data_IF_958599648092
#
_entry.id   IF_958599648092
#
_cell.length_a   1.000
_cell.length_b   1.000
_cell.length_c   1.000
_cell.angle_alpha   90.00
_cell.angle_beta   90.00
_cell.angle_gamma   90.00
#
_symmetry.space_group_name_H-M   'P 1'
#
loop_
_entity.id
_entity.type
_entity.pdbx_description
1 polymer ?
#
# COMPACT_ATOMS: atom_id res chain seq x y z
N UNK A 1 5.02 -11.09 12.25
CA UNK A 1 4.69 -12.08 11.23
C UNK A 1 5.92 -13.12 10.41
N UNK A 2 5.45 -14.46 10.82
CA UNK A 2 6.23 -15.33 10.05
C UNK A 2 6.19 -15.88 8.59
N UNK A 3 7.18 -16.41 8.12
CA UNK A 3 7.30 -16.10 6.44
C UNK A 3 6.58 -17.24 6.30
N UNK A 4 5.65 -18.31 6.99
CA UNK A 4 4.51 -18.87 6.02
C UNK A 4 3.47 -17.64 6.30
N UNK A 5 3.03 -17.04 7.42
CA UNK A 5 2.12 -16.02 7.70
C UNK A 5 2.47 -15.17 6.44
N UNK A 6 3.00 -14.53 6.45
CA UNK A 6 3.91 -13.51 4.95
C UNK A 6 2.84 -14.41 3.61
N UNK A 7 3.85 -14.99 3.57
CA UNK A 7 3.00 -16.00 2.40
C UNK A 7 1.69 -15.87 1.71
N UNK A 8 1.01 -16.21 2.77
CA UNK A 8 -0.38 -16.66 2.87
C UNK A 8 -1.02 -15.15 2.54
N UNK A 9 -0.81 -14.29 3.89
CA UNK A 9 -1.16 -13.04 3.57
C UNK A 9 -0.78 -12.47 1.99
N UNK A 10 0.41 -12.50 1.32
CA UNK A 10 0.54 -12.18 0.46
C UNK A 10 -0.87 -12.76 -1.15
N UNK A 11 -0.56 -13.85 -0.79
CA UNK A 11 -1.30 -14.92 -1.91
C UNK A 11 -2.32 -14.59 -1.83
N UNK A 12 -3.33 -14.23 -0.50
CA UNK A 12 -4.42 -14.07 -0.13
C UNK A 12 -5.03 -12.88 -0.47
N UNK A 13 -4.20 -12.02 -0.46
CA UNK A 13 -4.11 -10.01 -0.59
C UNK A 13 -5.03 -9.83 -2.24
N UNK A 14 -4.54 -11.01 -3.36
CA UNK A 14 -4.32 -10.74 -4.65
C UNK A 14 -5.81 -11.55 -5.36
N UNK A 15 -6.52 -12.09 -4.43
CA UNK A 15 -7.52 -12.95 -4.23
C UNK A 15 -8.72 -11.79 -4.44
N UNK A 16 -10.03 -12.41 -5.09
CA UNK A 16 -10.99 -11.30 -5.15
C UNK A 16 -12.53 -11.98 -4.29
N UNK A 17 -12.41 -13.20 -3.80
CA UNK A 17 -13.10 -13.95 -3.15
C UNK A 17 -13.98 -13.63 -1.78
N UNK A 18 -12.98 -12.31 -1.24
CA UNK A 18 -13.89 -12.15 -0.03
C UNK A 18 -13.03 -10.81 0.47
N UNK A 19 -13.68 -10.00 1.33
CA UNK A 19 -13.44 -9.06 1.65
C UNK A 19 -12.22 -8.25 2.73
N UNK A 20 -11.19 -8.98 3.40
CA UNK A 20 -10.32 -9.10 4.25
C UNK A 20 -9.03 -8.13 3.94
N UNK A 21 -8.75 -7.97 2.55
CA UNK A 21 -8.08 -7.21 2.28
C UNK A 21 -7.19 -5.69 2.77
N UNK A 22 -8.57 -4.64 3.59
CA UNK A 22 -7.47 -3.84 4.28
C UNK A 22 -7.20 -4.50 5.40
N UNK A 23 -7.14 -5.62 5.97
CA UNK A 23 -7.02 -5.88 7.30
C UNK A 23 -5.42 -6.59 6.81
N UNK A 24 -5.93 -7.66 5.52
CA UNK A 24 -4.57 -8.21 4.96
C UNK A 24 -3.36 -6.94 4.79
N UNK A 25 -3.52 -6.19 4.21
CA UNK A 25 -2.68 -4.90 3.71
C UNK A 25 -1.82 -4.10 5.09
N UNK A 26 -3.07 -3.57 6.69
CA UNK A 26 -2.21 -3.70 7.37
C UNK A 26 -1.61 -4.93 8.11
N UNK A 27 -1.67 -5.86 8.33
CA UNK A 27 -1.13 -6.87 8.46
C UNK A 27 0.43 -6.84 7.98
N UNK A 28 0.43 -6.79 6.62
CA UNK A 28 1.53 -6.20 6.03
C UNK A 28 2.21 -5.12 5.95
N UNK A 29 1.89 -4.05 6.38
CA UNK A 29 2.42 -2.92 6.69
C UNK A 29 3.18 -3.02 8.26
N UNK A 30 2.52 -3.56 9.19
CA UNK A 30 3.34 -4.06 10.15
C UNK A 30 4.15 -4.74 10.10
N UNK A 31 4.69 -6.12 9.18
CA UNK A 31 5.71 -6.84 9.00
C UNK A 31 6.38 -6.00 8.16
N UNK A 32 6.00 -4.99 7.48
CA UNK A 32 7.31 -4.36 6.32
C UNK A 32 8.46 -5.14 5.60
N UNK A 33 7.69 -6.31 5.40
CA UNK A 33 8.64 -7.23 4.36
C UNK A 33 8.90 -6.59 2.81
N UNK A 34 9.69 -6.67 2.45
CA UNK A 34 10.17 -6.27 1.20
C UNK A 34 9.54 -7.13 0.00
N UNK A 35 9.75 -8.27 0.56
CA UNK A 35 8.59 -9.65 -0.50
C UNK A 35 7.22 -9.34 -0.47
N UNK A 36 6.92 -8.46 0.07
CA UNK A 36 5.21 -7.80 -0.23
C UNK A 36 5.19 -6.98 -0.84
N UNK A 37 6.07 -6.27 -1.34
CA UNK A 37 6.21 -5.28 -2.41
C UNK A 37 5.24 -5.35 -3.96
N UNK A 38 5.74 -6.63 -4.29
CA UNK A 38 4.99 -6.89 -5.71
C UNK A 38 3.56 -6.78 -5.47
N UNK A 39 3.06 -7.61 -4.54
CA UNK A 39 1.68 -7.74 -3.89
C UNK A 39 1.01 -6.85 -3.38
N UNK A 40 1.40 -5.87 -2.76
CA UNK A 40 1.14 -4.73 -2.71
C UNK A 40 1.00 -3.84 -3.85
N UNK A 41 1.96 -3.72 -4.92
CA UNK A 41 1.30 -3.04 -6.27
C UNK A 41 -0.13 -3.59 -6.79
N UNK A 42 0.08 -5.15 -6.83
CA UNK A 42 -1.12 -5.71 -7.73
C UNK A 42 -2.38 -5.35 -7.02
N UNK A 43 -2.55 -5.34 -5.43
CA UNK A 43 -3.82 -4.70 -4.83
C UNK A 43 -4.20 -3.53 -5.03
N UNK A 44 -2.93 -2.37 -5.24
CA UNK A 44 -3.15 -1.21 -6.06
C UNK A 44 -4.11 -1.20 -7.30
N UNK A 45 -3.58 -2.27 -8.12
CA UNK A 45 -4.35 -2.44 -9.41
C UNK A 45 -5.52 -2.98 -9.39
N UNK A 46 -5.84 -4.04 -8.14
CA UNK A 46 -7.23 -4.81 -7.83
C UNK A 46 -7.98 -3.71 -7.26
N UNK A 47 -8.22 -2.88 -7.15
CA UNK A 47 -9.26 -2.16 -6.40
C UNK A 47 -10.58 -1.81 -7.29
N UNK A 48 -10.37 -1.63 -8.30
CA UNK A 48 -11.57 -1.67 -9.07
C UNK A 48 -11.98 -2.64 -9.59
N UNK A 49 -12.05 -3.71 -9.14
CA UNK A 49 -12.46 -5.12 -9.70
C UNK A 49 -13.16 -5.47 -7.69
N UNK A 50 -12.91 -5.22 -6.84
CA UNK A 50 -13.31 -5.40 -5.66
C UNK A 50 -14.99 -4.39 -5.47
N UNK A 51 -15.90 -4.90 -5.88
CA UNK A 51 -17.08 -4.78 -5.87
C UNK A 51 -17.47 -3.90 -4.24
N UNK A 52 -16.93 -4.62 -3.16
CA UNK A 52 -17.59 -4.15 -1.54
C UNK A 52 -16.90 -2.63 -1.60
N UNK A 53 -15.94 -2.62 -2.11
CA UNK A 53 -15.34 -0.99 -2.34
C UNK A 53 -16.00 0.02 -3.00
N UNK A 54 -16.83 -0.12 -3.87
CA UNK A 54 -17.70 0.97 -4.84
C UNK A 54 -17.98 2.10 -3.83
N UNK A 55 -17.95 2.00 -2.79
CA UNK A 55 -18.09 3.20 -1.64
C UNK A 55 -16.86 4.25 -1.27
N UNK A 56 -15.69 3.85 -1.91
CA UNK A 56 -14.37 4.09 -1.33
C UNK A 56 -14.07 5.13 -2.51
N UNK A 57 -15.09 5.91 -2.54
CA UNK A 57 -14.48 7.34 -3.22
C UNK A 57 -13.99 8.19 -3.00
N UNK A 58 -12.42 8.52 -1.83
CA UNK A 58 -11.83 9.41 -1.52
C UNK A 58 -10.41 8.39 -1.44
N UNK A 59 -10.51 6.51 -1.91
CA UNK A 59 -9.52 6.00 -2.13
C UNK A 59 -8.73 5.71 -0.90
N UNK A 60 -9.27 5.55 0.61
CA UNK A 60 -9.25 4.87 1.85
C UNK A 60 -8.45 3.63 1.45
N UNK A 61 -8.82 3.06 0.83
CA UNK A 61 -7.70 1.71 0.21
C UNK A 61 -6.72 1.69 -0.41
N UNK A 62 -6.55 2.82 -1.53
CA UNK A 62 -5.12 3.33 -2.10
C UNK A 62 -4.24 3.70 -0.87
N UNK A 63 -4.98 4.64 -0.13
CA UNK A 63 -3.97 4.84 0.96
C UNK A 63 -3.62 4.41 2.11
N UNK A 64 -3.95 3.01 2.56
CA UNK A 64 -3.39 1.95 3.25
C UNK A 64 -2.32 1.06 2.12
N UNK A 65 -2.99 0.68 1.13
CA UNK A 65 -1.64 0.34 -0.19
C UNK A 65 -0.78 0.89 0.10
N UNK A 66 -0.19 2.18 0.00
CA UNK A 66 0.91 3.31 0.07
C UNK A 66 1.22 3.64 1.34
N UNK A 67 0.66 3.13 2.74
CA UNK A 67 1.28 3.50 4.03
C UNK A 67 1.78 1.94 3.93
N UNK A 68 1.51 1.32 3.37
CA UNK A 68 2.62 -0.37 3.65
C UNK A 68 3.52 -0.11 2.63
N UNK A 69 3.79 0.23 1.46
CA UNK A 69 4.45 0.66 0.76
C UNK A 69 5.60 1.41 1.23
N UNK A 70 5.37 2.56 1.77
CA UNK A 70 5.69 3.41 2.87
C UNK A 70 6.88 3.27 3.71
N UNK A 71 6.20 1.96 4.59
CA UNK A 71 6.58 1.46 5.97
C UNK A 71 7.81 0.64 5.47
N UNK A 72 7.60 -0.36 4.18
CA UNK A 72 8.46 -1.02 3.78
C UNK A 72 9.92 -0.16 2.96
N UNK A 73 9.70 0.93 2.97
CA UNK A 73 11.30 2.02 2.48
C UNK A 73 11.97 1.94 1.63
N UNK A 74 12.00 0.41 0.87
CA UNK A 74 12.68 0.00 -0.25
C UNK A 74 12.71 1.10 -1.43
N UNK A 75 13.47 1.00 -1.84
CA UNK A 75 13.54 2.06 -3.07
C UNK A 75 12.69 0.92 -4.10
N UNK A 76 12.55 0.21 -4.20
CA UNK A 76 11.43 -0.55 -5.08
C UNK A 76 9.96 -0.56 -5.04
N UNK A 77 9.71 0.03 -3.54
CA UNK A 77 8.67 0.61 -2.75
C UNK A 77 8.53 1.43 -3.26
N UNK A 78 9.26 2.36 -2.91
CA UNK A 78 9.17 3.72 -3.31
C UNK A 78 8.88 4.35 -4.64
N UNK A 79 9.59 3.24 -5.81
CA UNK A 79 9.60 3.15 -7.21
C UNK A 79 8.03 3.04 -7.57
N UNK A 80 7.51 2.01 -6.81
CA UNK A 80 6.15 1.95 -6.92
C UNK A 80 4.96 3.01 -6.88
N UNK A 81 5.35 3.82 -5.39
CA UNK A 81 4.06 4.70 -5.02
C UNK A 81 4.59 5.49 -6.31
N UNK A 82 5.81 6.34 -7.26
CA UNK A 82 6.21 7.13 -7.95
C UNK A 82 5.36 6.57 -9.24
N UNK A 83 5.36 5.69 -9.66
CA UNK A 83 4.44 5.13 -10.78
C UNK A 83 3.01 5.75 -11.02
N UNK A 84 2.59 5.08 -9.50
CA UNK A 84 0.80 5.84 -9.22
C UNK A 84 1.19 6.84 -9.49
N UNK A 85 1.98 7.80 -8.74
CA UNK A 85 1.90 9.28 -9.24
C UNK A 85 1.91 9.58 -10.19
N UNK A 86 2.24 9.25 -11.67
CA UNK A 86 2.17 9.50 -12.94
C UNK A 86 0.60 9.07 -13.36
N UNK A 87 -0.56 8.18 -12.61
CA UNK A 87 -1.65 7.59 -12.83
C UNK A 87 -2.52 8.78 -13.58
N UNK A 88 -3.48 8.78 -14.30
CA UNK A 88 -4.48 9.35 -15.07
C UNK A 88 -5.86 9.01 -14.05
N UNK A 89 -6.68 8.23 -13.24
CA UNK A 89 -6.97 8.07 -12.11
C UNK A 89 -6.61 9.00 -11.04
N UNK A 90 -7.35 10.58 -10.89
CA UNK A 90 -6.86 11.53 -9.90
C UNK A 90 -6.91 11.11 -8.39
N UNK A 91 -7.95 9.95 -7.58
CA UNK A 91 -8.18 9.42 -6.60
C UNK A 91 -6.25 8.37 -6.18
N UNK A 92 -6.34 7.31 -7.06
CA UNK A 92 -5.34 7.20 -7.01
C UNK A 92 -3.86 7.80 -6.53
N UNK A 93 -3.21 9.11 -7.73
CA UNK A 93 -2.55 10.14 -7.73
C UNK A 93 -2.28 10.35 -6.94
N UNK A 94 -3.57 11.24 -6.28
CA UNK A 94 -3.40 12.31 -5.03
C UNK A 94 -2.92 11.18 -4.00
N UNK A 95 -3.09 10.61 -3.93
CA UNK A 95 -2.78 9.37 -2.66
C UNK A 95 -1.39 8.79 -2.56
N UNK A 96 -1.28 8.62 -3.47
CA UNK A 96 0.29 8.50 -3.99
C UNK A 96 1.34 9.60 -4.10
N UNK A 97 1.37 10.90 -4.25
CA UNK A 97 1.36 11.64 -4.02
C UNK A 97 1.87 12.18 -3.02
N UNK A 98 0.75 12.23 -2.40
CA UNK A 98 0.85 12.44 -0.72
C UNK A 98 1.91 11.82 -0.14
N UNK A 99 1.86 10.62 -0.10
CA UNK A 99 3.27 9.68 0.20
C UNK A 99 4.70 9.99 -0.08
N UNK A 100 4.66 10.36 -1.49
CA UNK A 100 6.04 11.09 -1.85
C UNK A 100 6.23 11.91 -1.40
N UNK A 101 5.38 13.21 -0.97
CA UNK A 101 5.75 14.02 -0.21
C UNK A 101 5.99 13.78 1.44
N UNK A 102 5.70 12.77 2.30
CA UNK A 102 5.65 12.31 3.64
C UNK A 102 6.96 11.56 3.33
N UNK A 103 7.59 10.99 2.23
CA UNK A 103 9.01 10.26 2.06
C UNK A 103 10.12 11.26 1.88
N UNK A 104 10.07 12.44 1.35
CA UNK A 104 10.76 13.57 1.23
C UNK A 104 10.53 14.09 2.57
N UNK A 105 9.56 14.28 3.01
CA UNK A 105 9.65 15.51 4.33
C UNK A 105 9.23 15.09 5.54
N UNK A 106 9.87 14.07 5.80
CA UNK A 106 9.17 13.46 7.23
C UNK A 106 9.09 13.60 8.37
N UNK A 107 9.21 15.42 8.63
CA UNK A 107 9.06 16.08 9.68
C UNK A 107 7.73 16.43 10.01
N UNK A 108 6.92 16.09 8.54
CA UNK A 108 5.67 17.37 8.63
C UNK A 108 4.62 16.05 9.68
N UNK A 109 4.66 16.20 10.73
CA UNK A 109 3.60 15.50 11.20
C UNK A 109 3.17 14.15 11.13
N UNK A 110 3.83 13.09 11.32
CA UNK A 110 4.03 11.67 11.30
C UNK A 110 3.88 11.47 12.32
N UNK A 111 2.85 10.08 12.81
CA UNK A 111 2.94 9.37 13.86
C UNK A 111 3.41 8.17 14.03
N UNK A 112 4.33 7.79 12.82
CA UNK A 112 5.24 7.09 12.75
C UNK A 112 6.85 7.16 12.60
N UNK A 113 7.72 6.58 13.51
CA UNK A 113 9.25 6.48 13.61
C UNK A 113 9.55 7.07 12.41
N UNK A 114 10.92 7.54 12.07
CA UNK A 114 11.74 8.12 11.04
C UNK A 114 12.02 6.28 10.49
N UNK A 115 11.99 5.98 9.08
CA UNK A 115 12.94 4.88 8.63
C UNK A 115 14.46 5.50 8.47
N UNK A 116 15.25 5.07 8.99
CA UNK A 116 16.77 5.13 8.89
C UNK A 116 16.89 4.47 7.75
N UNK A 117 17.05 4.94 6.49
CA UNK A 117 17.70 4.48 5.06
C UNK A 117 18.96 4.86 4.98
#
# INVERSE_FOLDING_TARGET
MDAKQLKEACERLIMTDHEDHEEIIWSLQQAADPGSVPFLRQAVLLKPLLEYLEYDDYGAYYKKCFWALRAIGTSEAVAVIKAFAESEDQVLKEQALYRLHKIRNPETGSRYPRLDI
#
